data_IF_641764258522
#
_entry.id   IF_641764258522
#
_cell.length_a   1.000
_cell.length_b   1.000
_cell.length_c   1.000
_cell.angle_alpha   90.00
_cell.angle_beta   90.00
_cell.angle_gamma   90.00
#
_symmetry.space_group_name_H-M   'P 1'
#
loop_
_entity.id
_entity.type
_entity.pdbx_description
1 polymer ?
#
# COMPACT_ATOMS: atom_id res chain seq x y z
N UNK A 1 13.52 -11.25 -15.09
CA UNK A 1 13.25 -11.59 -13.46
C UNK A 1 12.93 -10.29 -12.82
N UNK A 2 11.56 -9.59 -12.51
CA UNK A 2 11.44 -8.83 -11.52
C UNK A 2 11.83 -8.54 -10.22
N UNK A 3 12.87 -8.05 -10.42
CA UNK A 3 13.80 -8.30 -8.68
C UNK A 3 12.97 -7.01 -7.99
N UNK A 4 11.96 -7.41 -7.20
CA UNK A 4 11.41 -6.12 -6.12
C UNK A 4 12.57 -5.13 -5.69
N UNK A 5 11.75 -3.70 -5.66
CA UNK A 5 12.90 -2.64 -4.29
C UNK A 5 14.44 -2.29 -5.47
N UNK A 6 14.46 -2.94 -7.00
CA UNK A 6 15.71 -2.36 -7.71
C UNK A 6 16.51 -0.74 -7.54
N UNK A 7 15.31 0.10 -6.78
CA UNK A 7 15.96 1.24 -6.42
C UNK A 7 16.82 1.31 -4.92
N UNK A 8 16.80 0.90 -4.18
CA UNK A 8 16.97 0.32 -3.15
C UNK A 8 18.38 -0.91 -3.25
N UNK A 9 17.84 -1.92 -4.29
CA UNK A 9 18.98 -3.16 -4.33
C UNK A 9 19.53 -2.68 -6.02
N UNK A 10 19.99 -2.32 -6.15
CA UNK A 10 20.66 -2.16 -7.59
C UNK A 10 21.33 -3.47 -8.42
N UNK A 11 21.14 -3.46 -9.61
CA UNK A 11 21.48 -4.78 -10.07
C UNK A 11 23.05 -4.65 -10.07
N UNK A 12 24.06 -5.66 -10.38
CA UNK A 12 25.65 -5.86 -10.21
C UNK A 12 26.23 -5.00 -11.61
N UNK A 13 25.32 -5.03 -12.30
CA UNK A 13 25.20 -3.75 -13.85
C UNK A 13 24.98 -2.84 -13.72
N UNK A 14 24.47 -2.54 -12.52
CA UNK A 14 24.06 -1.04 -12.62
C UNK A 14 25.01 -0.62 -10.84
N UNK A 15 25.98 -1.25 -10.08
CA UNK A 15 26.65 -1.33 -9.76
C UNK A 15 28.10 -1.13 -10.37
N UNK A 16 28.54 -1.50 -11.08
CA UNK A 16 29.91 -1.68 -11.75
C UNK A 16 29.67 -0.63 -12.44
N UNK A 17 28.33 0.08 -13.15
CA UNK A 17 28.60 1.43 -14.02
C UNK A 17 28.88 2.28 -13.18
N UNK A 18 28.48 2.32 -11.77
CA UNK A 18 28.57 3.38 -10.95
C UNK A 18 29.67 3.44 -9.62
N UNK A 19 30.83 2.45 -10.11
CA UNK A 19 31.51 1.91 -9.21
C UNK A 19 32.21 3.10 -8.11
N UNK A 20 32.54 4.78 -8.40
CA UNK A 20 33.25 5.57 -7.72
C UNK A 20 32.15 6.13 -6.90
N UNK A 21 31.05 5.79 -6.85
CA UNK A 21 29.31 6.13 -5.99
C UNK A 21 29.38 5.09 -5.38
N UNK A 22 30.21 3.40 -5.44
CA UNK A 22 29.77 2.29 -5.03
C UNK A 22 29.29 2.70 -2.85
N UNK A 23 29.66 3.77 -2.67
CA UNK A 23 29.47 4.05 -0.82
C UNK A 23 27.61 4.15 -0.84
N UNK A 24 27.09 4.96 -1.88
CA UNK A 24 25.59 6.03 -2.07
C UNK A 24 24.68 4.26 -2.59
N UNK A 25 25.51 3.57 -3.23
CA UNK A 25 24.28 2.46 -3.90
C UNK A 25 24.45 1.11 -2.58
N UNK A 26 25.36 0.95 -1.82
CA UNK A 26 25.33 -0.36 -1.28
C UNK A 26 25.69 0.47 0.34
N UNK A 27 24.76 0.02 0.96
CA UNK A 27 25.26 0.84 2.30
C UNK A 27 24.18 -0.83 3.34
N UNK A 28 24.91 -1.08 3.93
CA UNK A 28 24.48 -2.43 5.03
C UNK A 28 23.59 -2.03 5.75
N UNK A 29 23.47 -1.19 6.42
CA UNK A 29 23.15 -0.73 7.72
C UNK A 29 21.74 -0.45 7.28
N UNK A 30 21.32 0.12 5.89
CA UNK A 30 20.32 0.70 5.47
C UNK A 30 19.45 -0.47 4.90
N UNK A 31 20.19 -1.29 4.44
CA UNK A 31 19.68 -2.18 3.52
C UNK A 31 18.83 -3.81 4.31
N UNK A 32 19.67 -3.59 5.79
CA UNK A 32 19.20 -4.64 6.92
C UNK A 32 17.86 -4.32 7.72
N UNK A 33 18.35 -2.92 7.93
CA UNK A 33 17.08 -2.15 8.52
C UNK A 33 15.80 -2.39 7.00
N UNK A 34 15.92 -2.35 6.25
CA UNK A 34 14.69 -2.05 5.23
C UNK A 34 13.96 -3.66 4.80
N UNK A 35 15.12 -4.47 5.01
CA UNK A 35 14.65 -5.85 4.91
C UNK A 35 13.95 -6.49 6.10
N UNK A 36 14.52 -5.45 6.99
CA UNK A 36 13.60 -6.22 8.53
C UNK A 36 12.21 -5.45 8.39
N UNK A 37 11.89 -4.53 7.74
CA UNK A 37 10.80 -3.71 8.33
C UNK A 37 10.17 -4.44 6.66
N UNK A 38 10.37 -4.35 6.17
CA UNK A 38 9.82 -5.00 5.01
C UNK A 38 8.90 -6.47 4.73
N UNK A 39 10.23 -7.31 5.96
CA UNK A 39 9.53 -8.75 6.07
C UNK A 39 8.09 -8.69 7.29
N UNK A 40 8.34 -7.95 7.67
CA UNK A 40 7.28 -7.76 9.12
C UNK A 40 6.18 -7.14 7.97
N UNK A 41 6.34 -5.96 7.40
CA UNK A 41 5.18 -5.28 6.33
C UNK A 41 4.88 -6.33 6.12
N UNK A 42 5.09 -6.96 4.87
CA UNK A 42 4.63 -7.88 4.10
C UNK A 42 4.00 -9.25 4.65
N UNK A 43 4.21 -9.52 5.78
CA UNK A 43 3.89 -10.19 7.01
C UNK A 43 2.56 -9.87 7.15
N UNK A 44 2.34 -8.72 7.97
CA UNK A 44 1.37 -7.95 9.05
C UNK A 44 0.29 -8.13 7.10
N UNK A 45 0.35 -6.94 6.51
CA UNK A 45 -0.14 -7.38 5.10
C UNK A 45 -0.57 -8.32 4.66
N UNK A 46 0.12 -9.13 4.47
CA UNK A 46 -0.53 -10.74 4.33
C UNK A 46 -1.83 -11.44 5.38
N UNK A 47 -1.32 -11.09 6.29
CA UNK A 47 -2.20 -11.08 7.43
C UNK A 47 -3.64 -10.83 7.60
N UNK A 48 -3.23 -9.90 7.63
CA UNK A 48 -4.50 -8.60 7.63
C UNK A 48 -5.73 -8.94 6.28
N UNK A 49 -5.18 -9.11 5.25
CA UNK A 49 -5.72 -9.23 3.88
C UNK A 49 -6.42 -10.60 3.71
N UNK A 50 -5.42 -11.66 4.36
CA UNK A 50 -6.03 -12.94 4.26
C UNK A 50 -6.84 -13.35 5.04
N UNK A 51 -6.77 -12.98 6.50
CA UNK A 51 -7.81 -13.36 7.58
C UNK A 51 -8.76 -12.79 7.46
N UNK A 52 -8.55 -11.55 7.08
CA UNK A 52 -10.01 -10.56 6.69
C UNK A 52 -10.95 -10.93 5.51
N UNK A 53 -10.60 -11.32 4.41
CA UNK A 53 -11.32 -11.48 3.24
C UNK A 53 -11.69 -13.32 3.39
N UNK A 54 -11.36 -14.07 4.41
CA UNK A 54 -11.59 -15.56 5.11
C UNK A 54 -12.26 -14.85 5.84
N UNK A 55 -12.60 -14.62 6.89
CA UNK A 55 -13.18 -14.32 8.14
C UNK A 55 -14.80 -13.62 7.50
N UNK A 56 -14.88 -12.58 6.49
CA UNK A 56 -15.60 -12.05 5.60
C UNK A 56 -16.17 -13.17 4.82
N UNK A 57 -15.88 -13.82 4.04
CA UNK A 57 -16.21 -15.36 3.42
C UNK A 57 -16.95 -16.02 4.32
N UNK A 58 -16.75 -16.27 5.25
CA UNK A 58 -17.41 -17.19 6.22
C UNK A 58 -18.47 -16.67 7.22
N UNK A 59 -18.32 -15.44 7.67
CA UNK A 59 -19.90 -14.52 7.67
C UNK A 59 -20.63 -14.68 6.61
N UNK A 60 -20.45 -14.66 5.49
CA UNK A 60 -21.33 -14.24 4.32
C UNK A 60 -22.12 -15.62 3.82
N UNK A 61 -21.19 -16.64 3.99
CA UNK A 61 -21.65 -18.03 3.95
C UNK A 61 -22.71 -18.29 5.12
N UNK A 62 -22.10 -18.13 6.09
CA UNK A 62 -23.24 -18.23 7.17
C UNK A 62 -24.39 -17.46 7.05
N UNK A 63 -24.61 -16.45 6.83
CA UNK A 63 -25.85 -15.30 6.70
C UNK A 63 -26.79 -16.02 5.33
N UNK A 64 -25.81 -16.09 4.13
CA UNK A 64 -27.23 -16.96 3.21
C UNK A 64 -27.24 -17.99 3.46
N UNK A 65 -26.62 -19.21 4.40
CA UNK A 65 -27.61 -20.29 5.43
C UNK A 65 -28.19 -20.03 5.90
N UNK A 66 -28.44 -19.02 6.71
CA UNK A 66 -29.85 -18.20 7.45
C UNK A 66 -31.03 -18.09 6.96
N UNK A 67 -30.70 -17.33 5.67
CA UNK A 67 -31.43 -17.12 4.96
C UNK A 67 -32.14 -18.09 4.03
N UNK A 68 -31.38 -18.88 3.85
CA UNK A 68 -31.72 -19.98 2.87
C UNK A 68 -32.49 -21.07 3.91
N UNK A 69 -32.34 -21.12 5.18
CA UNK A 69 -33.00 -21.97 6.45
C UNK A 69 -34.44 -21.48 6.67
N UNK A 70 -34.59 -20.06 6.22
CA UNK A 70 -35.47 -19.12 6.96
C UNK A 70 -36.54 -19.27 5.75
N UNK A 71 -35.85 -19.10 4.43
CA UNK A 71 -37.09 -18.98 3.01
C UNK A 71 -37.18 -20.63 2.28
N UNK A 72 -36.44 -21.09 2.42
CA UNK A 72 -36.10 -21.85 1.44
C UNK A 72 -36.27 -23.25 1.68
N UNK A 73 -35.64 -23.44 2.88
CA UNK A 73 -35.11 -25.14 3.06
C UNK A 73 -36.82 -25.40 4.15
N UNK A 74 -37.11 -26.70 3.20
CA UNK A 74 -37.94 -27.55 4.59
C UNK A 74 -37.28 -27.87 5.60
N UNK A 75 -38.11 -28.25 6.74
CA UNK A 75 -37.57 -28.80 7.72
C UNK A 75 -37.39 -30.20 8.32
N UNK A 76 -36.17 -30.39 7.17
CA UNK A 76 -35.79 -31.74 6.89
C UNK A 76 -34.25 -32.22 7.77
N UNK A 77 -34.67 -33.57 8.03
CA UNK A 77 -33.44 -34.05 9.41
C UNK A 77 -32.03 -33.88 9.07
N UNK A 78 -31.56 -32.66 8.27
CA UNK A 78 -30.66 -32.22 7.99
C UNK A 78 -30.29 -30.79 7.85
N UNK A 79 -31.20 -30.18 8.68
CA UNK A 79 -31.37 -28.91 9.27
C UNK A 79 -30.05 -28.77 10.42
N UNK A 80 -30.28 -29.36 11.75
CA UNK A 80 -29.75 -29.24 12.56
C UNK A 80 -27.89 -28.96 12.22
N UNK A 81 -27.38 -30.19 11.73
CA UNK A 81 -26.33 -30.36 11.07
C UNK A 81 -25.86 -29.17 10.44
N UNK A 82 -26.30 -28.73 9.35
CA UNK A 82 -26.21 -27.54 8.78
C UNK A 82 -26.50 -26.46 9.69
N UNK A 83 -27.70 -26.25 10.21
CA UNK A 83 -26.89 -25.05 11.27
C UNK A 83 -26.23 -24.48 12.32
N UNK A 84 -26.07 -25.92 12.68
CA UNK A 84 -24.68 -25.58 13.54
C UNK A 84 -23.32 -25.54 13.03
N UNK A 85 -23.28 -26.08 11.70
CA UNK A 85 -22.23 -25.85 10.82
C UNK A 85 -21.76 -24.37 10.22
N UNK A 86 -23.16 -23.76 9.83
CA UNK A 86 -23.08 -22.23 9.90
C UNK A 86 -22.79 -21.14 11.15
N UNK A 87 -23.59 -22.22 12.32
CA UNK A 87 -23.52 -21.20 13.19
C UNK A 87 -21.61 -20.95 13.60
N UNK A 88 -20.70 -22.38 13.53
CA UNK A 88 -19.08 -22.61 14.03
C UNK A 88 -19.06 -21.81 12.89
N UNK A 89 -19.07 -21.69 11.35
CA UNK A 89 -18.65 -20.56 10.86
C UNK A 89 -18.84 -19.20 10.74
N UNK A 90 -19.81 -18.91 11.45
CA UNK A 90 -20.13 -17.22 12.31
C UNK A 90 -19.22 -17.05 12.91
N UNK A 91 -19.04 -17.90 13.72
CA UNK A 91 -18.19 -17.78 15.57
C UNK A 91 -16.81 -17.68 14.77
N UNK A 92 -16.35 -18.63 13.79
CA UNK A 92 -14.85 -18.69 13.55
C UNK A 92 -14.75 -17.56 12.93
N UNK A 93 -15.53 -16.54 11.78
CA UNK A 93 -15.38 -15.62 11.34
C UNK A 93 -15.05 -14.43 12.14
N UNK A 94 -16.40 -14.31 12.71
CA UNK A 94 -16.07 -13.01 14.57
C UNK A 94 -14.75 -13.42 15.08
N UNK A 95 -14.60 -14.42 15.59
CA UNK A 95 -12.81 -15.00 16.39
C UNK A 95 -11.68 -14.37 15.36
N UNK A 96 -12.00 -14.36 14.24
CA UNK A 96 -10.91 -14.06 13.32
C UNK A 96 -10.50 -12.43 12.91
N UNK A 97 -12.44 -11.81 12.66
CA UNK A 97 -11.78 -10.32 12.97
C UNK A 97 -11.82 -10.29 14.35
N UNK A 98 -11.79 -10.04 15.33
CA UNK A 98 -11.26 -9.67 16.55
C UNK A 98 -9.75 -10.53 17.09
N UNK A 99 -9.32 -11.28 16.41
CA UNK A 99 -8.11 -11.60 16.68
C UNK A 99 -7.51 -10.73 15.22
N UNK A 100 -7.49 -10.06 14.84
CA UNK A 100 -7.14 -9.18 13.60
C UNK A 100 -7.17 -7.60 14.46
N UNK A 101 -8.30 -7.36 15.07
CA UNK A 101 -8.24 -6.22 15.59
C UNK A 101 -7.66 -6.17 16.75
N UNK A 102 -7.06 -7.42 17.51
CA UNK A 102 -6.45 -7.44 18.61
C UNK A 102 -5.12 -7.34 18.90
N UNK A 103 -4.83 -7.97 17.42
CA UNK A 103 -3.04 -8.26 17.27
C UNK A 103 -2.83 -6.80 16.59
N UNK A 104 -3.62 -5.70 15.82
CA UNK A 104 -3.36 -4.99 15.51
C UNK A 104 -2.50 -4.95 14.11
N UNK A 105 -2.56 -6.27 13.36
CA UNK A 105 -2.30 -6.19 12.44
C UNK A 105 -1.91 -4.90 11.43
N UNK A 106 -2.81 -4.27 11.10
CA UNK A 106 -2.69 -3.13 10.02
C UNK A 106 -1.83 -2.40 10.71
N UNK A 107 -2.10 -1.56 12.41
CA UNK A 107 -0.74 -0.63 12.64
C UNK A 107 0.35 -1.50 12.11
N UNK A 108 1.05 -2.72 12.62
CA UNK A 108 2.27 -3.48 12.17
C UNK A 108 3.04 -3.25 11.08
N UNK A 109 1.58 -3.47 9.92
CA UNK A 109 1.82 -3.25 8.49
C UNK A 109 1.99 -1.78 8.27
N UNK A 110 0.98 -0.81 8.48
CA UNK A 110 1.38 0.67 7.98
C UNK A 110 2.90 1.26 8.91
N UNK A 111 2.93 1.35 10.02
CA UNK A 111 4.15 1.63 10.80
C UNK A 111 5.27 1.11 9.72
N UNK A 112 5.48 -0.18 9.38
CA UNK A 112 6.61 -0.96 9.09
C UNK A 112 6.61 -0.56 7.65
N UNK A 113 5.49 -0.55 6.69
CA UNK A 113 5.52 0.46 5.22
C UNK A 113 6.18 1.82 5.37
N UNK A 114 5.59 2.57 6.33
CA UNK A 114 6.28 4.07 6.55
C UNK A 114 7.88 4.06 6.85
N UNK A 115 8.41 3.17 7.72
CA UNK A 115 9.74 3.28 8.38
C UNK A 115 10.41 2.44 7.12
N UNK A 116 10.01 1.51 6.16
CA UNK A 116 10.77 1.58 4.37
C UNK A 116 10.71 2.32 3.58
N UNK A 117 9.72 3.25 3.48
CA UNK A 117 9.86 4.76 2.78
C UNK A 117 10.43 5.44 3.08
N UNK A 118 10.62 5.83 4.98
CA UNK A 118 11.66 6.38 5.39
C UNK A 118 13.08 6.09 4.81
N UNK A 119 13.22 4.77 5.20
CA UNK A 119 14.68 4.35 5.34
C UNK A 119 14.94 4.58 3.00
N UNK A 120 14.17 4.41 2.74
CA UNK A 120 14.44 4.65 0.89
C UNK A 120 14.66 6.09 1.16
N UNK A 121 13.86 6.93 1.37
CA UNK A 121 14.25 8.08 1.38
C UNK A 121 15.59 8.40 2.00
N UNK A 122 15.69 7.86 2.88
CA UNK A 122 17.07 7.99 3.71
C UNK A 122 18.23 8.15 3.31
N UNK A 123 18.24 6.81 2.22
CA UNK A 123 19.14 6.37 0.83
C UNK A 123 19.55 7.69 0.31
N UNK A 124 18.28 7.91 -0.31
CA UNK A 124 18.69 9.05 -1.29
C UNK A 124 18.73 9.81 -1.05
N UNK A 125 18.22 10.93 0.18
CA UNK A 125 18.89 12.02 0.36
C UNK A 125 20.62 12.02 0.74
N UNK A 126 21.18 10.38 1.31
CA UNK A 126 22.48 10.79 0.70
C UNK A 126 23.20 10.96 -0.39
N UNK A 127 22.59 11.01 -1.21
CA UNK A 127 23.27 11.41 -2.28
C UNK A 127 23.61 12.67 -2.73
N UNK A 128 23.13 13.85 -2.26
CA UNK A 128 23.85 15.38 -1.50
C UNK A 128 25.45 15.34 -0.90
N UNK A 129 25.74 13.76 -0.82
CA UNK A 129 27.13 13.84 -0.39
C UNK A 129 27.79 13.40 -1.66
N UNK A 130 27.33 12.99 -2.69
CA UNK A 130 28.52 12.83 -3.82
C UNK A 130 28.70 13.98 -4.86
N UNK A 131 27.74 15.04 -4.46
CA UNK A 131 28.77 16.73 -4.78
C UNK A 131 29.75 16.87 -3.97
N UNK A 132 29.75 16.26 -2.89
CA UNK A 132 30.70 16.85 -1.87
C UNK A 132 32.03 16.15 -1.58
N UNK A 133 32.67 15.19 -1.80
CA UNK A 133 33.74 14.32 -1.54
C UNK A 133 34.45 13.85 -2.54
N UNK A 134 35.61 13.96 -2.25
CA UNK A 134 36.86 13.92 -3.40
C UNK A 134 37.03 12.86 -3.41
N UNK A 135 36.97 11.40 -3.18
CA UNK A 135 37.64 10.52 -3.31
C UNK A 135 35.94 9.43 -2.47
N UNK A 136 36.25 8.26 -3.09
CA UNK A 136 35.30 7.14 -2.39
C UNK A 136 35.57 6.82 -1.06
N UNK A 137 36.27 7.19 -0.18
CA UNK A 137 36.86 6.26 0.92
C UNK A 137 36.59 7.63 2.09
N UNK A 138 36.98 8.56 1.85
CA UNK A 138 35.65 10.30 2.44
C UNK A 138 34.68 9.88 2.01
N UNK A 139 33.89 9.57 1.21
CA UNK A 139 32.02 9.08 0.55
C UNK A 139 31.80 8.39 1.45
N UNK A 140 32.56 6.95 1.91
CA UNK A 140 31.96 6.23 2.45
C UNK A 140 31.86 6.18 4.22
N UNK A 141 32.95 6.92 4.23
CA UNK A 141 32.66 7.56 6.06
C UNK A 141 31.38 8.60 5.93
N UNK A 142 31.31 9.59 5.29
CA UNK A 142 30.25 10.25 5.38
C UNK A 142 28.91 9.72 5.27
N UNK A 143 28.76 8.86 4.41
CA UNK A 143 27.30 8.28 4.08
C UNK A 143 27.19 7.80 5.02
N UNK A 144 28.45 7.00 5.67
CA UNK A 144 27.91 5.43 7.35
C UNK A 144 27.84 6.65 8.05
N UNK A 145 28.39 7.69 8.53
CA UNK A 145 28.03 8.84 9.22
C UNK A 145 26.33 9.53 9.42
N UNK A 146 26.11 10.46 8.21
CA UNK A 146 24.75 10.30 8.07
C UNK A 146 24.00 9.12 8.28
N UNK A 147 23.80 8.49 7.99
CA UNK A 147 23.16 7.31 7.42
C UNK A 147 23.16 6.07 9.42
N UNK A 148 23.81 6.02 10.03
CA UNK A 148 23.91 5.84 11.33
C UNK A 148 23.16 6.78 12.28
N UNK A 149 23.49 7.99 12.08
CA UNK A 149 22.53 9.07 12.86
C UNK A 149 21.01 9.17 12.41
N UNK A 150 21.25 9.03 11.10
CA UNK A 150 19.54 9.44 10.56
C UNK A 150 18.69 8.56 11.04
N UNK A 151 19.49 7.16 10.81
CA UNK A 151 18.74 5.72 11.11
C UNK A 151 18.13 5.73 12.17
N UNK A 152 19.56 6.13 13.78
CA UNK A 152 18.83 5.67 14.87
C UNK A 152 17.49 7.06 15.64
N UNK A 153 18.07 8.01 14.56
CA UNK A 153 16.71 9.18 14.48
C UNK A 153 15.27 8.73 14.13
N UNK A 154 15.17 7.77 12.94
CA UNK A 154 13.99 7.22 12.47
C UNK A 154 13.46 6.05 13.34
N UNK A 155 14.77 5.00 14.37
CA UNK A 155 13.93 4.59 15.18
C UNK A 155 13.64 5.08 16.42
N UNK A 156 14.29 6.17 16.95
CA UNK A 156 13.46 6.67 18.13
C UNK A 156 11.84 7.24 17.55
N UNK A 157 11.73 7.53 16.67
CA UNK A 157 10.56 8.12 15.94
C UNK A 157 9.48 7.01 16.09
N UNK A 158 10.04 5.70 15.40
CA UNK A 158 8.87 4.68 15.27
C UNK A 158 8.65 4.22 16.62
N UNK A 159 9.07 4.61 17.82
CA UNK A 159 8.99 3.86 19.04
C UNK A 159 7.73 4.87 19.87
N UNK A 160 7.24 5.77 18.76
CA UNK A 160 5.84 6.53 19.15
C UNK A 160 4.91 5.72 18.54
N UNK A 161 5.20 4.88 17.70
CA UNK A 161 4.08 4.00 16.73
C UNK A 161 3.34 4.56 16.29
N UNK A 162 1.81 4.58 16.10
CA UNK A 162 1.43 5.01 15.12
C UNK A 162 1.57 6.96 15.01
N UNK A 163 1.56 7.09 16.29
CA UNK A 163 1.29 8.68 16.45
C UNK A 163 2.64 9.37 16.09
N UNK A 164 3.41 8.59 14.70
CA UNK A 164 4.38 9.12 14.60
C UNK A 164 4.39 9.23 12.92
N UNK A 165 3.05 8.88 12.04
CA UNK A 165 2.25 8.87 10.88
C UNK A 165 1.37 10.47 10.86
N UNK A 166 0.44 10.32 12.70
CA UNK A 166 0.03 11.63 12.56
C UNK A 166 0.81 12.64 12.64
N UNK A 167 2.50 12.78 13.42
CA UNK A 167 2.90 13.69 13.46
C UNK A 167 4.02 13.93 12.38
N UNK A 168 3.97 13.12 11.46
CA UNK A 168 4.65 13.26 10.01
C UNK A 168 4.69 14.25 9.10
N UNK A 169 5.60 14.93 8.71
CA UNK A 169 5.71 16.20 8.10
C UNK A 169 6.61 16.54 6.96
N UNK A 170 6.42 16.54 5.73
CA UNK A 170 7.47 16.17 4.71
C UNK A 170 9.15 17.06 5.11
N UNK A 171 8.63 18.18 5.35
CA UNK A 171 9.57 19.52 5.55
C UNK A 171 10.45 19.33 7.25
N UNK A 172 9.78 18.32 7.95
CA UNK A 172 10.72 18.19 9.09
C UNK A 172 11.76 17.11 8.47
N UNK A 173 11.18 15.76 7.43
CA UNK A 173 11.70 14.71 7.35
C UNK A 173 12.81 15.08 6.26
N UNK A 174 13.28 15.99 5.82
CA UNK A 174 14.21 16.03 4.32
C UNK A 174 15.31 16.43 5.45
N UNK A 175 15.98 15.64 5.55
CA UNK A 175 17.22 15.39 5.86
C UNK A 175 18.28 16.36 5.21
N UNK A 176 18.84 17.16 5.06
CA UNK A 176 19.79 18.02 4.07
C UNK A 176 21.16 17.87 4.86
N UNK A 177 22.23 16.85 4.64
CA UNK A 177 23.25 16.84 5.58
C UNK A 177 24.23 18.16 6.10
N UNK A 178 24.34 18.52 7.18
CA UNK A 178 25.15 19.66 7.70
C UNK A 178 26.53 19.46 7.16
N UNK A 179 27.10 20.04 5.96
CA UNK A 179 28.46 19.88 5.66
C UNK A 179 28.54 21.73 4.99
N UNK A 180 29.53 21.80 5.19
CA UNK A 180 30.37 23.20 4.89
C UNK A 180 31.13 22.45 3.37
N UNK A 181 30.76 23.00 2.09
CA UNK A 181 31.74 22.65 0.71
C UNK A 181 32.67 21.95 1.31
N UNK A 182 33.01 20.62 1.24
CA UNK A 182 34.17 19.84 1.84
C UNK A 182 35.61 19.72 0.58
N UNK A 183 35.38 21.44 -0.09
CA UNK A 183 36.53 21.55 -0.98
C UNK A 183 35.93 20.81 -2.61
N UNK A 184 37.46 21.28 -3.41
CA UNK A 184 36.82 20.62 -4.97
C UNK A 184 36.70 19.24 -4.72
N UNK A 185 34.86 18.93 -5.34
CA UNK A 185 34.63 17.70 -5.39
C UNK A 185 34.71 17.57 -6.98
N UNK A 186 34.92 16.15 -6.80
CA UNK A 186 34.97 15.31 -7.94
C UNK A 186 34.04 15.38 -8.79
N UNK A 187 34.25 16.12 -10.14
CA UNK A 187 32.77 16.60 -10.86
C UNK A 187 32.60 15.06 -11.59
N UNK A 188 33.41 14.16 -11.55
CA UNK A 188 33.36 12.36 -12.02
C UNK A 188 32.04 11.73 -11.47
N UNK A 189 32.23 11.95 -9.94
CA UNK A 189 31.78 11.33 -9.06
C UNK A 189 30.35 12.18 -8.97
N UNK A 190 30.57 13.57 -8.98
CA UNK A 190 29.28 14.28 -9.07
C UNK A 190 27.89 13.76 -10.45
N UNK A 191 28.74 13.43 -11.32
CA UNK A 191 27.90 13.48 -12.59
C UNK A 191 27.70 11.84 -12.55
N UNK A 192 28.21 10.83 -12.02
CA UNK A 192 27.63 9.42 -11.98
C UNK A 192 26.43 9.71 -10.50
N UNK A 193 26.65 10.18 -9.88
CA UNK A 193 26.00 10.38 -8.49
C UNK A 193 24.56 11.28 -8.90
N UNK A 194 24.21 12.01 -9.63
CA UNK A 194 23.57 12.46 -10.92
C UNK A 194 22.88 11.48 -11.23
N UNK A 195 23.53 10.93 -12.01
CA UNK A 195 22.85 10.05 -13.46
C UNK A 195 22.07 8.81 -12.97
N UNK A 196 23.28 8.20 -11.81
CA UNK A 196 22.37 7.28 -10.73
C UNK A 196 21.24 7.49 -9.75
N UNK A 197 21.12 8.55 -9.58
CA UNK A 197 20.02 8.97 -8.75
C UNK A 197 18.86 9.53 -9.61
N UNK A 198 19.24 9.83 -10.51
CA UNK A 198 18.19 10.10 -11.61
C UNK A 198 17.17 8.52 -12.31
N UNK A 199 18.28 7.78 -12.47
CA UNK A 199 18.00 6.25 -12.78
C UNK A 199 16.92 5.88 -11.73
N UNK A 200 17.82 5.60 -10.40
CA UNK A 200 17.61 4.38 -9.34
C UNK A 200 16.66 5.13 -8.63
N UNK A 201 16.06 6.70 -8.66
CA UNK A 201 15.04 7.34 -7.38
C UNK A 201 13.54 7.46 -8.75
N UNK A 202 14.31 8.75 -9.65
CA UNK A 202 13.01 9.41 -10.32
C UNK A 202 12.58 8.22 -11.44
N UNK A 203 13.41 7.72 -11.92
CA UNK A 203 12.93 7.10 -13.44
C UNK A 203 12.32 5.61 -12.74
N UNK A 204 12.84 5.12 -11.85
CA UNK A 204 11.78 4.12 -11.04
C UNK A 204 10.92 4.45 -10.11
N UNK A 205 10.86 5.18 -9.36
CA UNK A 205 9.48 5.85 -8.87
C UNK A 205 8.26 5.55 -10.36
N UNK A 206 8.47 7.14 -11.17
CA UNK A 206 8.04 6.75 -12.52
C UNK A 206 7.29 5.56 -12.64
N UNK A 207 8.59 4.95 -13.47
CA UNK A 207 7.64 3.36 -13.86
C UNK A 207 7.17 2.54 -12.60
N UNK A 208 7.27 2.52 -11.55
CA UNK A 208 6.29 2.18 -10.68
C UNK A 208 5.26 2.24 -10.46
N UNK A 209 5.14 3.87 -10.31
CA UNK A 209 3.66 4.56 -9.98
C UNK A 209 3.02 4.44 -11.55
N UNK A 210 3.84 4.48 -12.55
CA UNK A 210 2.89 4.30 -13.83
C UNK A 210 2.16 2.78 -13.82
N UNK A 211 3.08 1.77 -13.25
CA UNK A 211 2.73 0.62 -13.76
C UNK A 211 1.39 -0.11 -12.75
N UNK A 212 1.29 0.91 -11.74
CA UNK A 212 0.69 0.87 -10.21
C UNK A 212 -0.70 1.67 -10.87
N UNK A 213 -0.53 2.48 -11.74
CA UNK A 213 -2.17 3.18 -12.09
C UNK A 213 -2.53 2.10 -13.79
N UNK A 214 -1.40 1.81 -14.16
CA UNK A 214 -2.07 0.63 -14.97
C UNK A 214 -2.49 -0.78 -14.38
N UNK A 215 -2.18 -1.34 -13.76
CA UNK A 215 -2.26 -2.53 -12.82
C UNK A 215 -4.04 -1.98 -12.19
N UNK A 216 -4.50 -0.62 -11.51
CA UNK A 216 -5.35 -0.49 -11.08
C UNK A 216 -6.50 0.16 -12.35
N UNK A 217 -6.64 0.38 -12.97
CA UNK A 217 -7.22 1.01 -14.11
C UNK A 217 -7.95 -0.49 -14.48
N UNK A 218 -6.69 -1.46 -14.81
CA UNK A 218 -7.40 -2.80 -15.20
C UNK A 218 -8.17 -3.46 -14.52
N UNK A 219 -8.13 -3.22 -12.92
CA UNK A 219 -8.58 -3.84 -12.09
C UNK A 219 -10.10 -3.14 -11.63
N UNK A 220 -10.15 -2.00 -11.62
CA UNK A 220 -11.52 -0.79 -11.47
C UNK A 220 -12.53 -1.49 -12.43
N UNK A 221 -12.45 -1.91 -13.49
CA UNK A 221 -13.29 -2.21 -14.39
C UNK A 221 -13.59 -3.55 -14.44
N UNK A 222 -13.08 -4.17 -13.86
CA UNK A 222 -13.58 -5.36 -13.72
C UNK A 222 -14.57 -5.95 -12.48
N UNK A 223 -14.08 -4.51 -10.89
CA UNK A 223 -15.07 -5.01 -10.20
C UNK A 223 -15.62 -4.18 -10.01
N UNK A 224 -15.86 -3.16 -10.46
CA UNK A 224 -17.35 -1.85 -9.60
C UNK A 224 -18.52 -2.64 -11.10
N UNK A 225 -18.39 -3.22 -12.23
CA UNK A 225 -19.01 -4.13 -13.08
C UNK A 225 -19.85 -5.23 -12.44
N UNK A 226 -18.70 -6.29 -11.54
CA UNK A 226 -19.43 -7.51 -10.73
C UNK A 226 -20.07 -6.64 -9.85
N UNK A 227 -19.71 -5.90 -9.19
CA UNK A 227 -20.39 -5.38 -7.57
C UNK A 227 -22.02 -4.75 -7.97
N UNK A 228 -22.13 -4.11 -9.28
CA UNK A 228 -23.05 -3.05 -9.86
C UNK A 228 -24.14 -4.11 -10.25
N UNK A 229 -23.04 -5.02 -10.96
CA UNK A 229 -23.96 -5.87 -11.43
C UNK A 229 -25.22 -6.82 -10.31
N UNK A 230 -24.20 -7.31 -9.32
CA UNK A 230 -24.78 -8.15 -8.41
C UNK A 230 -26.20 -7.15 -7.85
N UNK A 231 -25.80 -5.76 -7.60
CA UNK A 231 -26.96 -5.07 -6.74
C UNK A 231 -27.92 -5.11 -7.61
N UNK A 232 -27.78 -4.51 -9.12
CA UNK A 232 -28.67 -4.45 -9.67
C UNK A 232 -29.92 -5.32 -9.96
N UNK A 233 -29.08 -6.39 -10.00
CA UNK A 233 -29.93 -7.90 -10.05
C UNK A 233 -30.61 -8.11 -8.71
N UNK A 234 -30.07 -7.81 -7.39
CA UNK A 234 -30.80 -8.03 -6.11
C UNK A 234 -32.09 -7.22 -6.60
N UNK A 235 -31.45 -6.25 -6.26
CA UNK A 235 -32.97 -5.09 -6.96
C UNK A 235 -34.23 -5.05 -7.85
N UNK A 236 -33.84 -5.78 -9.20
CA UNK A 236 -34.65 -6.06 -9.78
C UNK A 236 -35.28 -7.42 -9.35
N UNK A 237 -34.82 -8.35 -8.73
CA UNK A 237 -35.25 -9.65 -8.17
C UNK A 237 -36.20 -9.03 -6.97
N UNK A 238 -35.82 -8.19 -6.09
CA UNK A 238 -36.69 -7.55 -5.19
C UNK A 238 -37.73 -7.00 -5.24
N UNK A 239 -37.89 -6.03 -7.04
CA UNK A 239 -39.08 -5.53 -6.88
C UNK A 239 -40.05 -6.35 -8.25
N UNK A 240 -39.39 -7.64 -8.50
CA UNK A 240 -40.32 -8.77 -9.25
C UNK A 240 -40.81 -9.46 -7.86
N UNK A 241 -39.86 -9.92 -6.98
CA UNK A 241 -40.67 -10.11 -5.83
C UNK A 241 -42.18 -9.90 -5.33
N UNK A 242 -41.66 -8.23 -5.05
CA UNK A 242 -42.66 -7.07 -4.18
C UNK A 242 -43.99 -7.39 -5.41
N UNK A 243 -43.68 -7.35 -6.71
CA UNK A 243 -44.76 -7.22 -7.67
C UNK A 243 -45.54 -8.42 -7.61
N UNK A 244 -44.69 -9.82 -7.72
CA UNK A 244 -45.50 -10.89 -7.70
C UNK A 244 -46.26 -11.36 -6.32
N UNK A 245 -45.85 -10.54 -5.05
CA UNK A 245 -46.68 -10.53 -3.56
C UNK A 245 -48.02 -9.35 -3.95
N UNK A 246 -48.19 -8.52 -4.80
CA UNK A 246 -49.19 -7.28 -5.12
C UNK A 246 -50.03 -8.13 -6.11
N UNK A 247 -49.88 -8.90 -6.58
CA UNK A 247 -50.51 -9.08 -7.63
C UNK A 247 -51.10 -10.98 -8.05
N UNK A 248 -50.19 -11.80 -7.27
CA UNK A 248 -50.74 -12.83 -6.83
C UNK A 248 -50.65 -13.37 -5.47
N UNK A 249 -51.42 -12.55 -4.51
CA UNK A 249 -52.13 -12.61 -3.27
C UNK A 249 -52.05 -14.17 -2.62
N UNK A 250 -52.85 -14.77 -3.61
CA UNK A 250 -52.85 -16.19 -3.31
C UNK A 250 -51.59 -17.05 -2.66
N UNK A 251 -50.27 -16.65 -3.47
CA UNK A 251 -49.42 -16.76 -2.70
C UNK A 251 -48.73 -18.36 -4.05
N UNK A 252 -49.68 -19.04 -4.82
CA UNK A 252 -49.56 -19.58 -6.47
C UNK A 252 -47.92 -19.51 -6.54
N UNK A 253 -47.73 -18.17 -6.32
CA UNK A 253 -46.43 -18.64 -6.96
C UNK A 253 -44.77 -18.57 -5.91
N UNK A 254 -43.71 -19.83 -6.21
CA UNK A 254 -42.50 -19.37 -5.70
C UNK A 254 -41.70 -18.30 -5.22
N UNK A 255 -42.53 -17.33 -4.37
CA UNK A 255 -41.45 -16.16 -4.11
C UNK A 255 -40.57 -15.93 -3.22
N UNK A 256 -40.25 -16.83 -2.23
CA UNK A 256 -39.33 -17.09 -1.19
C UNK A 256 -37.99 -17.32 -2.24
N UNK A 257 -38.33 -18.13 -3.14
CA UNK A 257 -36.73 -18.58 -3.90
C UNK A 257 -36.30 -17.14 -4.61
N UNK A 258 -37.10 -16.41 -5.15
CA UNK A 258 -36.78 -14.89 -5.92
C UNK A 258 -36.67 -14.48 -4.55
N UNK A 259 -36.78 -14.07 -3.30
CA UNK A 259 -36.53 -13.46 -1.91
C UNK A 259 -35.48 -14.14 -1.68
N UNK A 260 -35.06 -14.93 -1.51
CA UNK A 260 -33.42 -15.90 -1.59
C UNK A 260 -32.36 -15.30 -2.45
N UNK A 261 -33.06 -15.43 -3.39
CA UNK A 261 -31.81 -15.36 -4.67
C UNK A 261 -31.47 -13.39 -4.70
N UNK A 262 -32.60 -12.62 -4.11
CA UNK A 262 -32.30 -11.15 -3.97
C UNK A 262 -31.56 -11.29 -2.87
N UNK A 263 -31.54 -11.53 -2.00
CA UNK A 263 -30.87 -11.43 -0.45
C UNK A 263 -29.37 -11.97 -0.91
N UNK A 264 -29.24 -12.70 -1.07
CA UNK A 264 -27.81 -13.39 -1.53
C UNK A 264 -27.44 -12.90 -2.52
N UNK A 265 -27.80 -12.29 -3.56
CA UNK A 265 -26.57 -11.24 -5.00
C UNK A 265 -26.51 -9.94 -3.52
N UNK A 266 -27.66 -9.62 -2.75
CA UNK A 266 -27.14 -8.20 -1.98
C UNK A 266 -26.35 -8.62 -0.83
N UNK A 267 -25.63 -9.69 -0.65
CA UNK A 267 -25.18 -10.00 0.69
C UNK A 267 -23.64 -10.62 -0.23
N UNK A 268 -23.88 -11.03 -1.04
CA UNK A 268 -22.57 -11.63 -2.58
C UNK A 268 -21.77 -9.95 -2.87
N UNK A 269 -23.05 -9.17 -3.23
CA UNK A 269 -22.67 -7.68 -3.40
C UNK A 269 -21.33 -7.19 -2.62
N UNK A 270 -22.40 -7.23 -1.10
CA UNK A 270 -22.03 -6.08 0.57
C UNK A 270 -20.62 -6.72 0.48
N UNK A 271 -20.40 -8.12 0.48
CA UNK A 271 -18.91 -9.00 1.20
C UNK A 271 -18.07 -8.51 -0.18
N UNK A 272 -17.93 -8.40 -1.48
CA UNK A 272 -17.53 -8.28 -2.52
C UNK A 272 -17.10 -6.73 -2.02
N UNK A 273 -18.15 -5.35 -2.26
CA UNK A 273 -17.47 -3.99 -1.99
C UNK A 273 -16.73 -3.62 -0.62
N UNK A 274 -17.01 -4.62 0.29
CA UNK A 274 -16.04 -4.65 1.79
C UNK A 274 -14.67 -5.17 1.55
N UNK A 275 -14.59 -6.33 0.49
CA UNK A 275 -13.49 -6.75 0.40
C UNK A 275 -12.55 -5.88 -0.60
N UNK A 276 -13.28 -5.49 -1.64
CA UNK A 276 -12.74 -3.98 -2.64
C UNK A 276 -12.15 -3.00 -1.81
N UNK A 277 -13.61 -2.12 -1.06
CA UNK A 277 -12.77 -1.17 -0.32
C UNK A 277 -11.65 -1.15 0.46
N UNK A 278 -11.47 -2.99 1.43
CA UNK A 278 -10.32 -2.63 2.11
C UNK A 278 -9.03 -2.77 1.09
N UNK A 279 -8.67 -3.03 -0.16
CA UNK A 279 -7.79 -2.50 -0.68
C UNK A 279 -7.38 -1.43 -1.55
N UNK A 280 -8.01 0.00 -0.96
CA UNK A 280 -7.70 1.00 -1.48
C UNK A 280 -7.73 1.47 -2.84
N UNK A 281 -8.29 0.53 -3.51
CA UNK A 281 -8.13 0.82 -5.14
C UNK A 281 -8.22 2.10 -6.04
N UNK A 282 -9.31 2.85 -5.90
CA UNK A 282 -10.06 4.32 -5.90
C UNK A 282 -9.53 5.15 -5.55
N UNK A 283 -8.82 5.36 -4.64
CA UNK A 283 -8.09 6.13 -3.47
C UNK A 283 -6.95 6.58 -4.67
N UNK A 284 -5.97 5.38 -4.65
CA UNK A 284 -4.49 5.25 -5.06
C UNK A 284 -4.15 6.01 -6.47
N UNK A 285 -5.15 5.51 -7.67
CA UNK A 285 -4.87 5.86 -8.77
C UNK A 285 -4.31 7.15 -8.56
N UNK A 286 -5.48 8.24 -8.78
CA UNK A 286 -5.10 9.68 -8.84
C UNK A 286 -3.95 10.29 -7.50
N UNK A 287 -4.03 9.51 -6.62
CA UNK A 287 -2.71 9.97 -5.79
C UNK A 287 -1.43 9.10 -6.78
N UNK A 288 -1.34 8.32 -7.32
CA UNK A 288 -0.19 8.12 -8.30
C UNK A 288 -0.05 9.10 -9.64
N UNK A 289 -0.87 9.11 -9.90
CA UNK A 289 -1.25 9.95 -11.55
C UNK A 289 -0.82 11.61 -11.24
N UNK A 290 -0.96 12.14 -9.77
CA UNK A 290 -0.28 13.29 -8.89
C UNK A 290 0.96 13.34 -8.87
N UNK A 291 1.48 12.15 -8.14
CA UNK A 291 3.10 12.22 -7.72
C UNK A 291 3.63 12.28 -9.09
N UNK A 292 3.01 10.76 -10.28
CA UNK A 292 4.40 11.26 -11.38
C UNK A 292 4.10 12.48 -11.67
N UNK A 293 2.73 13.21 -12.21
CA UNK A 293 3.03 14.59 -12.53
C UNK A 293 3.91 15.78 -11.79
N UNK A 294 4.19 15.21 -10.20
CA UNK A 294 4.89 16.26 -9.67
C UNK A 294 6.53 16.08 -9.74
N UNK A 295 7.09 14.51 -9.71
CA UNK A 295 7.85 14.33 -9.91
C UNK A 295 8.89 14.86 -11.52
N UNK A 296 8.24 14.55 -12.58
CA UNK A 296 8.05 14.98 -14.17
C UNK A 296 8.42 16.52 -13.79
N UNK A 297 7.43 17.19 -13.83
CA UNK A 297 7.66 18.66 -13.33
C UNK A 297 8.71 18.76 -12.38
N UNK A 298 8.79 18.55 -11.29
CA UNK A 298 10.43 18.65 -10.70
C UNK A 298 11.64 18.47 -11.27
N UNK A 299 11.41 17.22 -12.34
CA UNK A 299 12.60 17.33 -13.02
C UNK A 299 12.99 18.36 -14.12
N UNK A 300 11.81 18.36 -15.08
CA UNK A 300 11.45 19.55 -15.92
C UNK A 300 12.19 21.19 -15.25
N UNK A 301 11.50 21.54 -14.22
CA UNK A 301 12.15 22.56 -14.22
C UNK A 301 13.62 22.66 -13.17
N UNK A 302 13.97 21.66 -12.65
CA UNK A 302 15.25 20.73 -12.69
C UNK A 302 16.44 21.38 -13.75
N UNK A 303 15.74 20.52 -14.66
CA UNK A 303 16.75 20.21 -16.24
C UNK A 303 16.69 21.91 -16.45
N UNK A 304 15.64 22.66 -16.74
CA UNK A 304 15.53 23.73 -17.14
C UNK A 304 16.31 24.98 -16.83
N UNK A 305 16.54 24.83 -15.38
CA UNK A 305 17.53 25.22 -14.52
C UNK A 305 19.06 25.17 -14.49
N UNK A 306 19.21 24.21 -15.47
CA UNK A 306 20.74 23.77 -14.66
C UNK A 306 21.06 23.19 -13.24
N UNK A 307 20.22 23.24 -12.44
CA UNK A 307 20.21 22.59 -11.03
C UNK A 307 21.04 21.74 -10.75
N UNK A 308 21.37 21.88 -9.80
CA UNK A 308 22.84 21.07 -8.70
C UNK A 308 22.06 19.75 -8.30
N UNK A 309 23.05 18.72 -7.88
CA UNK A 309 22.56 17.78 -7.46
C UNK A 309 21.45 18.07 -6.16
N UNK A 310 22.48 18.71 -5.16
CA UNK A 310 21.58 19.22 -4.20
C UNK A 310 19.92 19.45 -4.36
N UNK A 311 19.79 20.57 -5.18
CA UNK A 311 18.71 21.01 -5.72
C UNK A 311 17.65 19.79 -5.58
N UNK A 312 18.14 18.77 -6.46
CA UNK A 312 17.74 17.90 -7.50
C UNK A 312 17.24 16.94 -6.65
N UNK A 313 17.70 16.47 -5.47
CA UNK A 313 17.62 15.50 -4.29
C UNK A 313 16.50 15.93 -3.36
N UNK A 314 16.79 16.93 -3.38
CA UNK A 314 15.69 18.35 -2.12
C UNK A 314 14.51 18.22 -2.91
N UNK A 315 14.43 18.68 -4.17
CA UNK A 315 13.01 18.87 -5.01
C UNK A 315 12.69 17.29 -5.00
N UNK A 316 13.42 16.29 -5.52
CA UNK A 316 12.57 15.04 -5.98
C UNK A 316 12.25 14.37 -4.08
N UNK A 317 13.17 14.17 -3.36
CA UNK A 317 12.90 14.09 -1.69
C UNK A 317 11.72 14.89 -1.35
N UNK A 318 11.25 15.78 -1.37
CA UNK A 318 10.41 16.60 -1.46
C UNK A 318 8.80 16.14 -1.49
N UNK A 319 9.19 15.81 -3.58
CA UNK A 319 7.73 15.49 -3.69
C UNK A 319 7.32 13.53 -3.38
N UNK A 320 8.39 12.61 -3.21
CA UNK A 320 8.41 11.69 -2.61
C UNK A 320 8.21 11.59 -1.25
N UNK A 321 8.52 12.47 -0.20
CA UNK A 321 7.81 12.88 1.21
C UNK A 321 6.67 12.92 1.32
N UNK A 322 6.18 14.43 0.67
CA UNK A 322 4.79 14.89 0.06
C UNK A 322 3.60 13.71 -0.36
N UNK A 323 4.53 12.40 -0.98
CA UNK A 323 3.56 10.97 -0.92
C UNK A 323 3.38 10.62 0.06
N UNK A 324 4.83 10.08 0.39
CA UNK A 324 4.43 9.58 2.28
C UNK A 324 3.50 10.29 3.23
N UNK A 325 3.56 11.08 2.85
CA UNK A 325 2.08 12.19 4.07
C UNK A 325 0.95 11.74 3.45
N UNK A 326 0.30 11.85 2.49
CA UNK A 326 -0.79 11.89 1.82
C UNK A 326 -0.79 10.07 1.82
N UNK A 327 0.25 9.32 2.44
CA UNK A 327 -0.25 7.80 2.87
C UNK A 327 -0.54 7.90 3.95
N UNK A 328 0.34 8.30 4.84
CA UNK A 328 -0.08 8.78 6.14
C UNK A 328 -1.55 8.67 6.58
N UNK A 329 -1.65 10.27 6.05
CA UNK A 329 -3.10 10.29 6.05
C UNK A 329 -4.36 9.47 5.84
N UNK A 330 -4.08 9.04 4.88
CA UNK A 330 -4.77 8.13 4.32
C UNK A 330 -5.20 6.65 5.11
N UNK A 331 -3.88 6.44 5.78
CA UNK A 331 -3.74 5.50 6.26
C UNK A 331 -4.98 5.28 7.77
N UNK A 332 -4.68 6.99 8.45
CA UNK A 332 -5.10 6.98 9.94
C UNK A 332 -6.90 7.39 9.09
N UNK A 333 -7.41 7.21 7.58
CA UNK A 333 -8.57 7.74 7.58
C UNK A 333 -9.49 6.22 7.53
N UNK A 334 -8.77 5.16 6.94
CA UNK A 334 -9.18 4.07 6.55
C UNK A 334 -9.57 3.07 7.74
N UNK A 335 -10.87 2.81 8.29
CA UNK A 335 -11.44 2.21 9.39
C UNK A 335 -10.43 0.47 9.31
N UNK A 336 -10.82 0.07 10.19
CA UNK A 336 -10.41 -1.43 11.09
C UNK A 336 -11.60 -2.77 10.33
N UNK A 337 -12.77 -2.00 9.74
CA UNK A 337 -13.97 -2.57 8.92
C UNK A 337 -13.22 -3.99 7.73
N UNK A 338 -12.85 -4.85 7.95
CA UNK A 338 -13.46 -5.98 7.30
C UNK A 338 -15.09 -5.95 7.38
#
# INVERSE_FOLDING_TARGET
MNIANRDMFPSDATQARFADIGPLLENSLLDEAFHQHEAKAVRAKRIYHRVGRFAILLIAISAIYTISDALVLDATRWTTSLTLGAAVLAILGIAMQAMIIVTRQKQVWLLNRFACERIRSLKFQSFHLGDNVRDKAGLQTAVTEFTSRHLSRLENDLNAGMAVLERFSPDKALDTPDHEKLGDADPTMAAQAREAFEELRVRYQINFASSEVASLRGKMRSVTSLQDVMYFSAVTLAFISLGIKIFDPAHDLPTHWVDFAAITLFISGATKAITDNALLQEQSQGRYETYIGALEHAMVVANGRRASLDEIVDAIERVCLVELDLFCQDALRVSYRF
#
